data_IF_044175767110
#
_entry.id   IF_044175767110
#
_cell.length_a   1.000
_cell.length_b   1.000
_cell.length_c   1.000
_cell.angle_alpha   90.00
_cell.angle_beta   90.00
_cell.angle_gamma   90.00
#
_symmetry.space_group_name_H-M   'P 1'
#
loop_
_entity.id
_entity.type
_entity.pdbx_description
1 polymer ?
#
# COMPACT_ATOMS: atom_id res chain seq x y z
N UNK A 1 -24.12 -15.75 -10.28
CA UNK A 1 -24.18 -17.23 -9.88
C UNK A 1 -23.32 -17.80 -10.05
N UNK A 2 -23.17 -19.21 -9.53
CA UNK A 2 -21.91 -20.05 -10.39
C UNK A 2 -20.50 -19.34 -9.85
N UNK A 3 -20.16 -18.80 -8.65
CA UNK A 3 -19.02 -18.28 -8.07
C UNK A 3 -18.79 -18.69 -6.93
N UNK A 4 -17.22 -19.34 -6.74
CA UNK A 4 -16.83 -19.35 -5.15
C UNK A 4 -16.33 -17.58 -5.05
N UNK A 5 -17.12 -17.48 -3.95
CA UNK A 5 -16.68 -15.64 -3.50
C UNK A 5 -15.32 -15.62 -2.24
N UNK A 6 -14.48 -15.87 -2.16
CA UNK A 6 -13.29 -15.53 -0.81
C UNK A 6 -13.56 -13.95 -0.56
N UNK A 7 -13.92 -13.60 0.61
CA UNK A 7 -14.42 -11.90 1.28
C UNK A 7 -12.87 -12.17 2.34
N UNK A 8 -11.96 -11.45 2.34
CA UNK A 8 -11.17 -11.32 3.20
C UNK A 8 -11.32 -9.95 3.97
N UNK A 9 -11.74 -10.41 5.10
CA UNK A 9 -12.33 -8.79 6.27
C UNK A 9 -11.71 -8.93 7.69
N UNK A 10 -10.81 -8.25 8.19
CA UNK A 10 -10.50 -7.92 8.91
C UNK A 10 -11.47 -7.91 10.01
N UNK A 11 -11.78 -8.39 11.21
CA UNK A 11 -12.27 -8.30 12.66
C UNK A 11 -11.70 -7.06 13.86
N UNK A 12 -10.71 -6.72 13.49
CA UNK A 12 -10.11 -5.61 15.00
C UNK A 12 -10.87 -4.32 14.10
N UNK A 13 -10.94 -3.88 14.97
CA UNK A 13 -11.54 -2.55 15.25
C UNK A 13 -10.74 -1.26 14.32
N UNK A 14 -10.64 -0.89 13.22
CA UNK A 14 -10.21 -0.23 12.21
C UNK A 14 -11.02 0.85 11.97
N UNK A 15 -9.90 1.69 11.35
CA UNK A 15 -10.61 3.12 10.56
C UNK A 15 -11.45 2.84 9.08
N UNK A 16 -12.42 3.77 9.13
CA UNK A 16 -13.74 3.60 7.97
C UNK A 16 -13.08 4.29 6.82
N UNK A 17 -12.65 3.93 5.95
CA UNK A 17 -12.22 4.95 4.45
C UNK A 17 -13.21 5.17 3.86
N UNK A 18 -14.56 4.43 3.64
CA UNK A 18 -15.17 5.00 2.42
C UNK A 18 -16.51 5.12 2.70
N UNK A 19 -17.36 6.27 2.44
CA UNK A 19 -18.84 6.07 3.01
C UNK A 19 -19.56 5.02 2.37
N UNK A 20 -20.98 4.26 2.66
CA UNK A 20 -21.18 3.56 1.98
C UNK A 20 -21.61 4.33 0.07
N UNK A 21 -21.99 4.68 -0.30
CA UNK A 21 -21.93 5.10 -1.81
C UNK A 21 -20.62 4.92 -1.97
N UNK A 22 -19.06 5.52 -1.61
CA UNK A 22 -18.31 5.40 -2.46
C UNK A 22 -17.91 3.98 -2.06
N UNK A 23 -18.20 3.26 -1.19
CA UNK A 23 -17.54 2.01 -1.55
C UNK A 23 -18.40 1.18 -2.40
N UNK A 24 -19.56 1.42 -2.72
CA UNK A 24 -20.81 0.41 -3.63
C UNK A 24 -19.98 1.16 -4.86
N UNK A 25 -19.52 2.46 -5.47
CA UNK A 25 -18.99 2.38 -6.34
C UNK A 25 -17.14 1.92 -6.66
N UNK A 26 -16.75 1.54 -5.71
CA UNK A 26 -15.48 1.51 -5.84
C UNK A 26 -15.76 -0.19 -5.70
N UNK A 27 -16.29 -0.88 -5.12
CA UNK A 27 -16.25 -2.29 -4.88
C UNK A 27 -17.21 -2.69 -6.45
N UNK A 28 -17.64 -2.24 -7.11
CA UNK A 28 -18.63 -2.70 -8.65
C UNK A 28 -17.33 -2.17 -9.50
N UNK A 29 -16.00 -1.13 -9.43
CA UNK A 29 -15.10 -1.34 -10.51
C UNK A 29 -14.25 -2.35 -9.85
N UNK A 30 -14.11 -2.73 -8.38
CA UNK A 30 -13.42 -3.56 -8.01
C UNK A 30 -11.89 -3.07 -7.90
N UNK A 31 -11.57 -2.15 -8.39
CA UNK A 31 -9.97 -1.26 -8.29
C UNK A 31 -10.14 0.24 -8.64
N UNK A 32 -9.70 1.20 -7.93
CA UNK A 32 -9.97 2.62 -7.81
C UNK A 32 -8.59 3.41 -7.29
N UNK A 33 -8.44 4.66 -8.25
CA UNK A 33 -7.56 5.53 -7.26
C UNK A 33 -8.31 6.14 -6.02
N UNK A 34 -7.96 6.32 -4.84
CA UNK A 34 -8.61 7.36 -4.56
C UNK A 34 -8.19 8.71 -3.64
N UNK A 35 -9.02 9.12 -4.51
CA UNK A 35 -8.80 10.89 -4.69
C UNK A 35 -8.02 11.89 -3.76
N UNK A 36 -8.78 11.78 -2.89
CA UNK A 36 -8.32 12.07 -1.34
C UNK A 36 -7.35 11.71 -0.73
N UNK A 37 -6.56 10.83 -1.11
CA UNK A 37 -5.27 10.05 -0.44
C UNK A 37 -3.95 10.65 -1.89
N UNK A 38 -4.48 10.82 -2.72
CA UNK A 38 -3.73 11.39 -4.21
C UNK A 38 -3.84 12.80 -4.00
N UNK A 39 -2.19 13.01 -4.50
CA UNK A 39 -2.35 15.12 -4.99
C UNK A 39 -1.33 14.60 -6.51
N UNK A 40 -1.40 13.70 -7.08
CA UNK A 40 -1.06 13.57 -8.78
C UNK A 40 -1.85 14.53 -9.93
N UNK A 41 -3.13 14.99 -9.01
CA UNK A 41 -3.78 15.35 -9.92
C UNK A 41 -3.21 16.61 -11.28
N UNK A 42 -3.96 16.22 -12.02
CA UNK A 42 -2.81 17.27 -13.42
C UNK A 42 -1.74 17.01 -13.62
N UNK A 43 -0.85 16.10 -13.30
CA UNK A 43 0.52 15.60 -13.73
C UNK A 43 0.56 14.05 -13.55
N UNK A 44 1.25 13.36 -14.16
CA UNK A 44 1.90 12.00 -14.00
C UNK A 44 1.99 11.66 -12.58
N UNK A 45 1.97 10.71 -11.37
CA UNK A 45 3.28 10.78 -9.88
C UNK A 45 4.42 10.22 -10.48
N UNK A 46 5.08 10.68 -9.38
CA UNK A 46 6.20 10.29 -9.02
C UNK A 46 6.59 8.79 -8.52
N UNK A 47 5.35 8.44 -7.75
CA UNK A 47 4.95 6.31 -7.23
C UNK A 47 3.75 6.73 -7.13
N UNK A 48 3.13 5.50 -7.85
CA UNK A 48 2.13 4.76 -7.11
C UNK A 48 2.19 4.01 -6.05
N UNK A 49 1.16 4.63 -5.29
CA UNK A 49 1.15 3.55 -3.61
C UNK A 49 -0.35 2.88 -3.82
N UNK A 50 0.03 1.44 -3.89
CA UNK A 50 -1.00 -0.03 -4.17
C UNK A 50 -1.57 -0.49 -3.28
N UNK A 51 -2.53 -0.89 -2.96
CA UNK A 51 -3.32 -1.59 -1.47
C UNK A 51 -4.01 -2.03 -1.90
N UNK A 52 -4.24 -3.47 -1.23
CA UNK A 52 -4.98 -4.54 -1.10
C UNK A 52 -5.22 -5.89 -0.04
N UNK A 53 -6.30 -5.13 1.35
CA UNK A 53 -5.79 -5.94 2.46
C UNK A 53 -6.71 -4.79 3.67
N UNK A 54 -6.88 -4.56 4.09
CA UNK A 54 -7.55 -3.61 5.11
C UNK A 54 -6.33 -3.26 6.34
N UNK A 55 -5.69 -4.05 6.68
CA UNK A 55 -4.11 -3.57 7.37
C UNK A 55 -2.76 -3.29 6.35
N UNK A 56 -2.63 -3.88 4.93
CA UNK A 56 -2.44 -2.88 3.66
C UNK A 56 -2.75 -1.59 3.50
N UNK A 57 -3.72 -1.53 3.58
CA UNK A 57 -4.48 -0.15 3.33
C UNK A 57 -4.26 1.05 3.96
N UNK A 58 -4.46 0.56 5.58
CA UNK A 58 -3.87 1.48 6.79
C UNK A 58 -2.55 1.85 6.61
N UNK A 59 -1.22 1.07 6.44
CA UNK A 59 -0.44 1.07 6.76
C UNK A 59 0.02 1.40 4.98
N UNK A 60 -0.39 1.75 4.07
CA UNK A 60 -0.13 2.62 2.99
C UNK A 60 -0.17 4.05 3.10
N UNK A 61 -1.70 3.81 3.52
CA UNK A 61 -1.91 5.50 3.73
C UNK A 61 -1.07 6.48 4.79
N UNK A 62 -1.24 5.66 6.01
CA UNK A 62 0.54 5.76 6.95
C UNK A 62 1.60 6.57 6.43
N UNK A 63 2.22 5.70 5.55
CA UNK A 63 3.20 5.66 4.17
C UNK A 63 3.04 7.33 3.75
N UNK A 64 1.91 6.94 3.09
CA UNK A 64 1.47 8.61 2.51
C UNK A 64 1.66 9.53 3.54
N UNK A 65 0.87 9.25 4.53
CA UNK A 65 0.94 10.57 5.29
C UNK A 65 2.41 11.03 5.65
N UNK A 66 3.37 10.07 5.92
CA UNK A 66 5.10 10.33 6.13
C UNK A 66 5.93 10.82 5.28
N UNK A 67 5.41 10.30 3.74
CA UNK A 67 5.78 11.09 2.75
C UNK A 67 5.87 12.27 2.32
N UNK A 68 4.34 13.13 2.66
CA UNK A 68 3.78 14.10 2.61
C UNK A 68 4.51 15.44 3.78
N UNK A 69 4.76 14.64 4.46
CA UNK A 69 5.63 15.36 5.42
C UNK A 69 7.09 15.72 5.23
N UNK A 70 7.86 14.38 4.60
CA UNK A 70 9.49 14.19 4.58
C UNK A 70 9.47 15.04 3.14
N UNK A 71 8.39 14.86 2.17
CA UNK A 71 8.76 14.93 0.76
C UNK A 71 7.25 15.65 0.22
N UNK A 72 7.15 17.30 0.45
CA UNK A 72 5.62 17.80 -0.04
C UNK A 72 5.82 17.32 -1.17
N UNK A 73 6.57 18.02 -2.01
CA UNK A 73 6.50 18.01 -3.79
C UNK A 73 6.28 16.75 -4.57
N UNK A 74 6.37 15.90 -3.66
CA UNK A 74 6.60 14.32 -3.94
C UNK A 74 4.74 14.14 -4.48
N UNK A 75 4.55 13.50 -6.06
CA UNK A 75 3.41 13.38 -6.35
C UNK A 75 3.21 12.48 -6.38
N UNK A 76 2.31 11.37 -5.67
CA UNK A 76 1.49 10.28 -4.71
C UNK A 76 0.08 9.96 -5.90
N UNK A 77 0.40 8.76 -5.88
CA UNK A 77 -1.13 8.06 -6.29
C UNK A 77 -1.64 7.11 -5.60
N UNK A 78 -2.61 7.40 -5.16
CA UNK A 78 -3.29 5.92 -3.98
C UNK A 78 -4.30 4.69 -4.91
N UNK A 79 -3.96 3.92 -5.31
CA UNK A 79 -4.43 2.63 -5.40
C UNK A 79 -5.13 2.33 -4.60
N UNK A 80 -6.06 1.82 -4.63
CA UNK A 80 -6.97 0.81 -4.06
C UNK A 80 -7.68 -0.21 -5.00
N UNK A 81 -7.61 -1.53 -4.25
CA UNK A 81 -7.63 -2.76 -5.16
C UNK A 81 -8.59 -3.52 -4.36
N UNK A 82 -10.08 -4.18 -4.45
CA UNK A 82 -11.09 -5.03 -3.33
C UNK A 82 -11.28 -6.63 -4.22
N UNK A 83 -11.29 -6.14 -5.83
CA UNK A 83 -11.04 -7.24 -6.36
C UNK A 83 -9.24 -7.57 -7.24
N UNK A 84 -8.98 -8.66 -6.77
CA UNK A 84 -7.75 -8.63 -6.88
C UNK A 84 -7.44 -9.23 -9.01
N UNK A 85 -8.62 -10.11 -9.38
CA UNK A 85 -8.86 -10.68 -10.46
C UNK A 85 -9.10 -9.25 -11.59
N UNK A 86 -9.30 -8.08 -11.26
CA UNK A 86 -8.72 -7.03 -11.82
C UNK A 86 -7.62 -6.93 -12.56
N UNK A 87 -6.25 -7.09 -11.73
CA UNK A 87 -4.77 -6.98 -11.88
C UNK A 87 -4.54 -8.04 -13.28
N UNK A 88 -5.50 -9.01 -13.47
CA UNK A 88 -5.04 -10.07 -14.71
C UNK A 88 -5.65 -9.49 -16.23
N UNK A 89 -4.84 -9.57 -17.38
CA UNK A 89 -5.07 -9.35 -18.43
C UNK A 89 -6.26 -9.41 -18.44
N UNK A 90 -7.25 -8.98 -19.37
CA UNK A 90 -8.72 -9.51 -19.37
C UNK A 90 -8.77 -10.32 -20.68
N UNK A 91 -7.75 -11.00 -21.13
CA UNK A 91 -8.00 -12.20 -22.06
C UNK A 91 -7.86 -13.19 -21.15
N UNK A 92 -7.27 -13.12 -20.22
CA UNK A 92 -6.97 -14.54 -18.82
C UNK A 92 -7.88 -14.58 -18.14
N UNK A 93 -8.90 -13.38 -17.71
CA UNK A 93 -9.94 -12.95 -16.60
C UNK A 93 -11.28 -12.22 -16.94
N UNK A 94 -12.14 -12.56 -16.88
CA UNK A 94 -13.29 -11.40 -17.35
C UNK A 94 -13.73 -10.00 -16.83
N UNK A 95 -12.69 -10.22 -15.31
CA UNK A 95 -13.10 -8.98 -14.26
C UNK A 95 -11.59 -8.38 -14.92
N UNK A 96 -10.85 -8.86 -15.18
CA UNK A 96 -9.20 -8.47 -15.72
C UNK A 96 -9.55 -6.86 -16.66
N UNK A 97 -8.38 -5.92 -15.61
CA UNK A 97 -8.29 -4.95 -16.72
C UNK A 97 -7.76 -4.91 -18.31
N UNK A 98 -8.08 -4.34 -19.29
CA UNK A 98 -7.60 -4.20 -20.72
C UNK A 98 -6.16 -3.40 -20.26
N UNK A 99 -4.66 -3.47 -20.67
CA UNK A 99 -3.45 -3.00 -20.85
C UNK A 99 -3.64 -1.40 -20.87
N UNK A 100 -4.37 -1.28 -21.71
CA UNK A 100 -4.75 0.47 -21.21
C UNK A 100 -5.12 1.29 -20.00
N UNK A 101 -6.08 0.42 -19.46
CA UNK A 101 -7.37 0.89 -18.07
C UNK A 101 -5.78 0.34 -16.90
N UNK A 102 -5.10 -0.88 -17.26
CA UNK A 102 -4.11 -0.88 -16.41
C UNK A 102 -3.04 0.29 -16.21
N UNK A 103 -2.29 0.89 -17.47
CA UNK A 103 -1.80 1.67 -17.54
C UNK A 103 -2.05 3.21 -16.72
N UNK A 104 -3.42 3.58 -17.28
CA UNK A 104 -3.88 4.41 -16.97
C UNK A 104 -3.97 4.68 -15.02
N UNK A 105 -4.05 3.31 -14.82
CA UNK A 105 -3.97 3.29 -13.14
C UNK A 105 -2.46 3.16 -12.15
N UNK A 106 -1.80 2.56 -12.93
CA UNK A 106 -0.62 2.11 -12.66
C UNK A 106 0.47 2.76 -13.46
N UNK A 107 0.38 3.61 -14.00
CA UNK A 107 1.50 4.13 -15.39
C UNK A 107 2.17 3.05 -16.20
N UNK A 108 3.02 3.81 -16.98
CA UNK A 108 3.91 2.60 -18.03
C UNK A 108 5.28 2.41 -17.00
N UNK A 109 5.94 3.40 -16.57
CA UNK A 109 7.32 3.83 -16.19
C UNK A 109 7.29 3.73 -14.70
N UNK A 110 6.74 4.42 -13.92
CA UNK A 110 7.04 4.89 -12.50
C UNK A 110 6.79 3.92 -11.44
N UNK A 111 7.54 3.51 -10.28
CA UNK A 111 7.64 2.68 -9.57
C UNK A 111 6.32 2.72 -8.74
N UNK A 112 6.28 1.29 -8.27
CA UNK A 112 4.63 0.75 -7.80
C UNK A 112 4.96 0.33 -6.57
N UNK A 113 4.57 0.68 -5.60
CA UNK A 113 5.05 0.27 -4.21
C UNK A 113 3.63 -0.46 -4.03
N UNK A 114 3.35 -1.75 -3.54
CA UNK A 114 2.28 -2.31 -3.89
C UNK A 114 2.55 -3.19 -2.11
N UNK A 115 1.54 -2.93 -1.17
CA UNK A 115 1.24 -3.63 0.05
C UNK A 115 0.19 -4.47 -0.09
N UNK A 116 0.42 -5.83 0.18
CA UNK A 116 -0.95 -6.84 0.08
C UNK A 116 -0.88 -7.74 1.37
N UNK A 117 -2.09 -8.06 1.52
CA UNK A 117 -2.36 -9.20 2.53
C UNK A 117 -1.83 -10.38 3.01
N UNK A 118 -1.58 -10.77 1.46
CA UNK A 118 -1.16 -12.18 1.01
C UNK A 118 -0.07 -12.21 0.92
N UNK A 119 0.96 -13.29 0.07
CA UNK A 119 1.93 -13.23 -0.78
C UNK A 119 2.23 -12.65 -1.51
N UNK A 120 3.37 -11.58 -1.67
CA UNK A 120 3.35 -11.07 -2.52
C UNK A 120 3.85 -11.36 -4.24
N UNK A 121 4.06 -13.17 -4.13
CA UNK A 121 4.47 -13.52 -5.09
C UNK A 121 2.99 -13.80 -6.29
N UNK A 122 1.83 -13.58 -5.18
CA UNK A 122 0.37 -14.18 -6.12
C UNK A 122 0.35 -12.76 -7.29
N UNK A 123 0.43 -10.95 -6.35
CA UNK A 123 0.61 -10.15 -7.07
C UNK A 123 1.26 -10.33 -8.79
N UNK A 124 2.66 -10.59 -8.01
CA UNK A 124 3.54 -11.10 -9.39
C UNK A 124 2.95 -11.50 -10.35
N UNK A 125 2.25 -12.58 -9.64
CA UNK A 125 1.82 -13.90 -11.10
C UNK A 125 0.76 -13.48 -11.62
N UNK A 126 -0.19 -12.04 -10.68
CA UNK A 126 -1.32 -12.07 -11.74
C UNK A 126 -0.98 -10.58 -12.55
N UNK A 127 0.05 -9.85 -12.59
CA UNK A 127 0.35 -8.58 -13.26
C UNK A 127 1.88 -9.17 -14.16
N UNK A 128 2.07 -10.26 -14.11
CA UNK A 128 3.46 -10.38 -15.24
C UNK A 128 3.47 -10.07 -16.40
N UNK A 129 2.34 -9.94 -16.72
CA UNK A 129 2.09 -9.33 -18.51
C UNK A 129 1.67 -7.84 -18.98
N UNK A 130 1.94 -7.54 -17.46
CA UNK A 130 1.76 -5.57 -17.64
C UNK A 130 2.73 -5.19 -18.08
N UNK A 131 2.71 -4.06 -19.01
CA UNK A 131 3.64 -2.96 -19.03
C UNK A 131 4.52 -2.42 -17.87
N UNK A 132 4.03 -2.31 -16.87
CA UNK A 132 4.75 -1.77 -15.97
C UNK A 132 4.98 -3.00 -14.73
N UNK A 133 5.19 -3.53 -15.05
CA UNK A 133 5.43 -4.67 -13.92
C UNK A 133 6.81 -5.19 -13.48
N UNK A 134 8.23 -4.69 -14.03
CA UNK A 134 9.21 -4.41 -13.78
C UNK A 134 9.88 -3.43 -12.37
N UNK A 135 8.50 -2.23 -12.73
CA UNK A 135 8.66 -1.67 -11.69
C UNK A 135 7.75 -1.99 -10.39
N UNK A 136 7.40 -2.89 -10.66
CA UNK A 136 6.01 -3.34 -9.33
C UNK A 136 6.97 -3.92 -8.28
N UNK A 137 6.71 -3.48 -6.83
CA UNK A 137 7.62 -4.03 -5.88
C UNK A 137 6.66 -4.16 -4.49
N UNK A 138 6.43 -5.67 -4.42
CA UNK A 138 4.69 -5.69 -3.68
C UNK A 138 5.46 -6.16 -2.11
N UNK A 139 5.31 -5.62 -1.31
CA UNK A 139 5.20 -6.03 0.23
C UNK A 139 3.76 -7.07 0.92
N UNK A 140 4.15 -8.10 1.71
CA UNK A 140 3.13 -8.68 1.90
C UNK A 140 3.60 -9.70 2.86
N UNK A 141 2.82 -10.89 3.05
CA UNK A 141 3.08 -12.25 4.38
C UNK A 141 4.58 -12.56 3.71
N UNK A 142 5.31 -12.97 4.51
CA UNK A 142 6.84 -13.57 4.31
C UNK A 142 6.99 -14.99 5.48
N UNK A 143 5.79 -15.11 5.80
CA UNK A 143 6.02 -16.22 7.28
C UNK A 143 6.34 -15.76 8.50
N UNK A 144 6.63 -14.51 8.69
CA UNK A 144 7.28 -14.35 9.80
C UNK A 144 6.08 -13.74 10.75
N UNK A 145 6.11 -14.32 12.17
CA UNK A 145 5.88 -13.80 12.98
C UNK A 145 5.27 -14.87 14.57
N UNK A 146 4.97 -13.89 15.24
CA UNK A 146 4.79 -14.51 16.62
C UNK A 146 3.61 -14.16 17.18
N UNK A 147 3.89 -14.37 18.75
CA UNK A 147 2.59 -13.51 19.91
C UNK A 147 3.35 -12.04 20.00
N UNK A 148 3.12 -10.97 19.45
CA UNK A 148 3.82 -9.87 19.56
C UNK A 148 2.46 -8.89 19.16
N UNK A 149 3.15 -7.38 19.39
CA UNK A 149 1.49 -6.57 19.16
C UNK A 149 1.22 -6.45 17.46
N UNK A 150 -0.04 -5.96 17.33
CA UNK A 150 -0.26 -5.81 16.13
C UNK A 150 0.17 -5.11 15.25
N UNK A 151 0.98 -3.78 15.36
CA UNK A 151 2.00 -3.22 14.25
C UNK A 151 3.45 -3.91 14.04
N UNK A 152 3.74 -4.58 14.79
CA UNK A 152 5.01 -5.36 15.32
C UNK A 152 4.70 -6.52 14.07
N UNK A 153 3.66 -7.35 13.78
CA UNK A 153 3.51 -8.16 12.84
C UNK A 153 3.50 -7.75 11.62
N UNK A 154 2.90 -6.55 11.33
CA UNK A 154 3.63 -5.83 10.19
C UNK A 154 4.81 -5.35 10.25
N UNK A 155 5.78 -4.88 11.09
CA UNK A 155 7.00 -4.97 11.15
C UNK A 155 7.99 -6.25 10.86
N UNK A 156 7.73 -6.93 10.99
CA UNK A 156 8.14 -8.46 10.92
C UNK A 156 7.87 -9.14 9.35
N UNK A 157 6.97 -8.20 8.55
CA UNK A 157 6.69 -9.10 7.11
C UNK A 157 7.23 -7.33 6.15
N UNK A 158 7.97 -6.87 6.92
CA UNK A 158 8.34 -5.36 5.75
C UNK A 158 7.68 -4.61 5.43
N UNK A 159 6.29 -4.96 6.27
CA UNK A 159 4.99 -4.13 5.14
C UNK A 159 4.41 -3.02 6.08
N UNK A 160 5.14 -2.40 7.03
CA UNK A 160 4.68 -1.57 7.94
C UNK A 160 5.22 -0.26 6.94
N UNK A 161 4.41 1.28 7.73
CA UNK A 161 4.38 2.27 6.68
C UNK A 161 6.23 2.61 6.91
N UNK A 162 6.94 2.61 7.60
CA UNK A 162 8.35 2.93 7.91
C UNK A 162 9.22 2.06 6.87
N UNK A 163 8.98 0.96 6.29
CA UNK A 163 9.65 0.15 5.30
C UNK A 163 8.94 0.35 4.19
N UNK A 164 7.58 0.45 4.07
CA UNK A 164 6.54 1.23 2.82
C UNK A 164 7.94 2.57 2.45
N UNK A 165 7.72 3.82 3.27
CA UNK A 165 8.07 4.85 2.71
C UNK A 165 9.94 4.65 2.28
N UNK A 166 10.42 3.85 3.18
CA UNK A 166 12.02 3.43 2.61
C UNK A 166 11.57 3.00 0.91
N UNK A 167 10.73 2.07 0.61
CA UNK A 167 10.42 1.37 -0.30
C UNK A 167 10.76 2.55 -1.70
N UNK A 168 9.77 3.71 -1.18
CA UNK A 168 9.64 4.91 -2.15
C UNK A 168 10.87 5.41 -2.52
N UNK A 169 11.98 5.73 -1.11
CA UNK A 169 12.86 6.66 -1.48
C UNK A 169 13.74 5.59 -2.26
N UNK A 170 13.93 4.45 -2.00
CA UNK A 170 15.02 3.85 -2.63
C UNK A 170 14.97 3.70 -4.32
N UNK A 171 13.07 3.99 -4.75
CA UNK A 171 13.06 3.69 -6.31
C UNK A 171 12.48 5.07 -6.59
N UNK A 172 12.27 5.81 -5.64
CA UNK A 172 11.54 7.61 -6.59
C UNK A 172 13.27 8.50 -6.68
N UNK A 173 13.63 8.89 -8.04
CA UNK A 173 14.64 9.22 -8.22
C UNK A 173 14.51 10.92 -7.68
N UNK A 174 13.33 11.40 -7.62
CA UNK A 174 13.52 12.98 -7.28
C UNK A 174 13.74 12.69 -5.82
N UNK A 175 13.16 11.83 -5.27
CA UNK A 175 13.75 11.69 -3.83
C UNK A 175 15.46 11.18 -3.26
N UNK A 176 16.09 11.22 -4.25
CA UNK A 176 17.47 11.30 -3.90
C UNK A 176 18.32 11.90 -3.30
N UNK A 177 18.10 13.53 -3.06
CA UNK A 177 18.70 14.44 -2.36
C UNK A 177 18.11 14.42 -0.65
N UNK A 178 17.12 14.39 -0.36
CA UNK A 178 16.29 13.64 0.80
C UNK A 178 16.81 12.30 1.56
N UNK A 179 16.69 11.22 0.82
CA UNK A 179 16.79 9.90 0.56
C UNK A 179 17.90 9.41 2.01
N UNK A 180 18.91 9.97 2.36
CA UNK A 180 19.48 9.65 3.69
C UNK A 180 19.02 10.12 4.89
N UNK A 181 18.37 11.63 5.09
CA UNK A 181 18.10 11.34 6.11
C UNK A 181 16.55 11.15 6.14
N UNK A 182 15.84 10.78 5.31
CA UNK A 182 14.31 9.54 5.30
C UNK A 182 14.57 8.22 5.99
N UNK A 183 15.72 7.55 5.49
CA UNK A 183 15.85 6.36 5.94
C UNK A 183 16.30 6.53 7.49
N UNK A 184 16.97 7.44 7.64
CA UNK A 184 17.86 7.20 9.01
C UNK A 184 16.18 7.79 9.68
N UNK A 185 15.58 8.22 10.00
CA UNK A 185 14.63 8.47 10.62
C UNK A 185 13.29 7.68 10.50
N UNK A 186 13.36 6.93 9.77
CA UNK A 186 12.54 5.43 9.63
C UNK A 186 13.19 4.22 10.13
N UNK A 187 14.58 4.35 10.19
CA UNK A 187 15.29 2.93 10.57
C UNK A 187 15.24 3.75 12.21
N UNK A 188 15.45 5.19 13.14
CA UNK A 188 15.28 5.51 13.82
C UNK A 188 14.00 4.85 14.45
N UNK A 189 12.50 5.50 13.72
CA UNK A 189 11.73 4.72 14.59
C UNK A 189 11.62 3.25 14.34
N UNK A 190 12.20 2.48 14.12
CA UNK A 190 11.92 1.10 13.66
C UNK A 190 12.58 0.51 15.46
N UNK A 191 14.04 1.20 15.60
CA UNK A 191 14.20 1.30 16.99
C UNK A 191 13.76 1.19 17.59
N UNK A 192 12.84 2.75 17.72
CA UNK A 192 12.30 2.96 18.92
C UNK A 192 11.12 2.08 18.94
N UNK A 193 10.67 1.45 17.96
CA UNK A 193 9.69 0.50 18.11
C UNK A 193 10.33 -0.78 18.72
N UNK A 194 11.00 -1.25 18.49
CA UNK A 194 11.48 -2.77 18.84
C UNK A 194 11.91 -2.44 20.35
N UNK A 195 12.12 -1.37 20.75
CA UNK A 195 12.32 -1.18 22.55
C UNK A 195 10.70 -0.75 22.88
N UNK A 196 10.17 -0.34 22.64
CA UNK A 196 8.79 0.18 22.97
C UNK A 196 7.80 -0.97 23.36
N UNK A 197 7.72 -1.68 22.95
CA UNK A 197 6.84 -3.37 22.48
C UNK A 197 7.92 -4.17 23.62
N UNK A 198 9.28 -4.04 23.32
CA UNK A 198 9.84 -4.57 24.51
C UNK A 198 9.11 -4.07 26.12
N UNK A 199 9.34 -3.55 26.36
CA UNK A 199 9.15 -2.40 27.54
C UNK A 199 7.96 -2.24 28.12
N UNK A 200 6.96 -2.08 27.23
CA UNK A 200 5.47 -1.95 27.29
C UNK A 200 4.47 -2.95 27.09
N UNK A 201 5.00 -4.19 25.99
CA UNK A 201 3.98 -4.87 25.72
C UNK A 201 2.80 -3.93 24.49
N UNK A 202 2.67 -2.95 24.43
CA UNK A 202 2.08 -2.64 23.28
C UNK A 202 2.39 -1.66 22.32
N UNK A 203 1.41 -1.44 21.17
CA UNK A 203 2.22 -0.65 20.04
C UNK A 203 2.54 0.61 20.81
N UNK A 204 3.53 1.41 20.19
CA UNK A 204 3.85 2.95 19.95
C UNK A 204 2.51 3.68 20.62
N UNK A 205 2.36 4.61 21.01
CA UNK A 205 1.20 5.40 21.07
C UNK A 205 0.87 6.83 19.74
N UNK A 206 1.89 6.98 18.59
CA UNK A 206 1.71 7.87 17.31
C UNK A 206 0.85 6.46 16.59
N UNK A 207 1.22 5.35 16.86
CA UNK A 207 0.77 4.19 15.78
C UNK A 207 -0.34 3.71 16.43
N UNK A 208 -0.70 3.26 17.49
CA UNK A 208 -2.35 3.34 17.65
C UNK A 208 -3.03 4.26 17.54
N UNK A 209 -2.43 5.85 17.94
CA UNK A 209 -3.47 6.90 17.84
C UNK A 209 -3.58 7.71 16.56
N UNK A 210 -3.20 7.00 15.34
CA UNK A 210 -2.59 7.43 14.29
C UNK A 210 -4.27 7.75 13.58
N UNK A 211 -4.60 8.27 13.19
CA UNK A 211 -5.69 9.23 12.31
C UNK A 211 -5.05 9.94 10.68
N UNK A 212 -6.05 9.25 10.12
CA UNK A 212 -5.44 10.38 8.67
C UNK A 212 -5.79 12.00 8.80
N UNK A 213 -4.93 12.52 9.06
CA UNK A 213 -4.77 13.73 9.10
C UNK A 213 -5.64 14.75 8.43
N UNK A 214 -6.04 14.31 6.97
CA UNK A 214 -6.76 15.70 5.78
C UNK A 214 -8.19 15.12 5.72
#
# INVERSE_FOLDING_TARGET
RNFINVIVAGKQQQPQWLSMDAAIRHCTAGIGIWEWASNDYGSEPDVVMACAGDVPTLETLAAVDLLRQFAPELKVRVVNIVDLMTLQPREEHPHGLSERDFDTLFTRDKPIIFAYHGYPMLIHRLTYRRNNHPNLHVRGYKEEGTTTTPFDMVVLNDLDRFHLVQDVVDRVPALSHLAAYIRQAMRDRLIDHHQYIREHGEDMPDIRNWKWPY
#
